data_IF_171344671496
#
_entry.id   IF_171344671496
#
_cell.length_a   1.000
_cell.length_b   1.000
_cell.length_c   1.000
_cell.angle_alpha   90.00
_cell.angle_beta   90.00
_cell.angle_gamma   90.00
#
_symmetry.space_group_name_H-M   'P 1'
#
loop_
_entity.id
_entity.type
_entity.pdbx_description
1 polymer ?
#
# COMPACT_ATOMS: atom_id res chain seq x y z
N UNK A 1 -49.09 -24.04 -29.57
CA UNK A 1 -47.34 -23.58 -28.81
C UNK A 1 -47.56 -22.63 -29.83
N UNK A 2 -47.41 -21.43 -29.61
CA UNK A 2 -46.20 -19.86 -29.56
C UNK A 2 -45.75 -19.04 -28.16
N UNK A 3 -44.91 -20.06 -27.90
CA UNK A 3 -43.65 -19.35 -27.05
C UNK A 3 -43.04 -18.43 -27.54
N UNK A 4 -42.43 -18.07 -28.80
CA UNK A 4 -41.68 -17.55 -29.61
C UNK A 4 -42.33 -16.31 -30.23
N UNK A 5 -43.31 -15.81 -30.08
CA UNK A 5 -43.78 -14.35 -31.10
C UNK A 5 -43.20 -13.20 -30.07
N UNK A 6 -42.50 -12.71 -30.28
CA UNK A 6 -41.90 -11.15 -30.06
C UNK A 6 -42.85 -10.07 -29.67
N UNK A 7 -43.54 -9.81 -30.43
CA UNK A 7 -44.55 -9.25 -30.74
C UNK A 7 -46.00 -9.34 -29.92
N UNK A 8 -46.43 -10.81 -28.95
CA UNK A 8 -46.90 -11.17 -28.05
C UNK A 8 -46.47 -10.47 -26.54
N UNK A 9 -45.01 -10.75 -26.43
CA UNK A 9 -44.39 -10.56 -25.64
C UNK A 9 -44.37 -9.16 -25.25
N UNK A 10 -44.04 -8.55 -25.98
CA UNK A 10 -44.35 -6.70 -26.15
C UNK A 10 -45.46 -6.53 -26.02
N UNK A 11 -46.41 -6.82 -26.16
CA UNK A 11 -47.64 -6.49 -26.00
C UNK A 11 -48.20 -6.94 -24.45
N UNK A 12 -47.88 -8.33 -24.31
CA UNK A 12 -47.98 -8.38 -22.24
C UNK A 12 -46.93 -7.31 -21.43
N UNK A 13 -45.55 -7.35 -21.71
CA UNK A 13 -45.10 -6.13 -21.13
C UNK A 13 -45.69 -4.85 -21.18
N UNK A 14 -46.04 -4.65 -22.64
CA UNK A 14 -47.67 -3.07 -22.40
C UNK A 14 -48.24 -3.30 -21.41
N UNK A 15 -48.85 -4.23 -21.31
CA UNK A 15 -49.82 -4.65 -20.79
C UNK A 15 -49.79 -4.84 -19.16
N UNK A 16 -48.54 -5.35 -18.37
CA UNK A 16 -48.36 -5.63 -17.54
C UNK A 16 -47.83 -4.42 -16.61
N UNK A 17 -47.13 -3.50 -17.66
CA UNK A 17 -46.49 -1.87 -17.38
C UNK A 17 -47.61 -1.11 -16.83
N UNK A 18 -48.68 -1.22 -17.85
CA UNK A 18 -50.16 -0.52 -17.72
C UNK A 18 -50.70 -0.55 -16.26
N UNK A 19 -51.15 -2.12 -15.96
CA UNK A 19 -51.65 -2.60 -15.33
C UNK A 19 -50.78 -2.49 -14.09
N UNK A 20 -49.50 -2.16 -13.86
CA UNK A 20 -48.56 -1.94 -12.80
C UNK A 20 -49.25 -0.71 -12.60
N UNK A 21 -49.01 0.40 -13.16
CA UNK A 21 -49.00 1.79 -13.15
C UNK A 21 -50.58 2.36 -12.80
N UNK A 22 -51.43 1.34 -12.96
CA UNK A 22 -52.66 1.33 -12.64
C UNK A 22 -52.65 0.99 -11.29
N UNK A 23 -52.12 -0.17 -10.63
CA UNK A 23 -52.31 -0.31 -9.41
C UNK A 23 -51.24 0.53 -8.44
N UNK A 24 -50.39 1.07 -8.29
CA UNK A 24 -49.96 2.30 -7.45
C UNK A 24 -51.23 3.34 -7.40
N UNK A 25 -51.40 3.75 -6.46
CA UNK A 25 -52.46 4.74 -4.93
C UNK A 25 -51.75 5.66 -5.43
N UNK A 26 -51.85 6.18 -6.53
CA UNK A 26 -51.53 7.82 -7.23
C UNK A 26 -51.60 9.33 -5.65
N UNK A 27 -52.27 8.52 -5.51
CA UNK A 27 -53.37 9.43 -4.53
C UNK A 27 -52.15 9.49 -3.22
N UNK A 28 -51.81 8.71 -2.94
CA UNK A 28 -50.93 8.15 -1.59
C UNK A 28 -49.25 8.55 -1.84
N UNK A 29 -49.36 8.43 -3.04
CA UNK A 29 -47.98 8.01 -3.81
C UNK A 29 -46.83 9.38 -3.44
N UNK A 30 -47.81 10.59 -3.11
CA UNK A 30 -46.99 11.90 -2.92
C UNK A 30 -46.22 11.55 -1.48
N UNK A 31 -46.88 10.95 -0.79
CA UNK A 31 -46.32 10.86 0.35
C UNK A 31 -45.31 9.76 1.17
N UNK A 32 -45.13 9.04 0.21
CA UNK A 32 -44.09 8.16 0.02
C UNK A 32 -42.85 8.73 -0.85
N UNK A 33 -42.93 9.64 -1.51
CA UNK A 33 -42.04 10.53 -2.46
C UNK A 33 -40.81 10.67 -1.66
N UNK A 34 -40.98 11.53 0.04
CA UNK A 34 -39.90 11.90 0.60
C UNK A 34 -39.35 10.99 1.13
N UNK A 35 -40.07 9.07 1.94
CA UNK A 35 -39.59 8.35 2.63
C UNK A 35 -38.22 7.54 1.15
N UNK A 36 -38.77 7.67 0.00
CA UNK A 36 -38.16 7.26 -1.11
C UNK A 36 -36.66 7.69 -1.62
N UNK A 37 -37.12 9.24 -1.55
CA UNK A 37 -35.54 9.92 -1.60
C UNK A 37 -34.62 9.94 -0.62
N UNK A 38 -35.35 10.16 1.12
CA UNK A 38 -34.55 9.79 2.23
C UNK A 38 -33.55 8.29 1.81
N UNK A 39 -34.49 7.54 1.25
CA UNK A 39 -33.88 6.31 1.23
C UNK A 39 -32.63 5.81 0.02
N UNK A 40 -32.86 6.85 -0.89
CA UNK A 40 -31.73 6.87 -1.75
C UNK A 40 -30.78 7.59 -1.22
N UNK A 41 -30.62 8.65 -0.78
CA UNK A 41 -29.49 9.19 -0.39
C UNK A 41 -29.07 8.57 0.82
N UNK A 42 -29.93 7.87 2.02
CA UNK A 42 -29.18 6.66 2.66
C UNK A 42 -28.34 5.77 2.19
N UNK A 43 -29.24 5.10 1.06
CA UNK A 43 -28.38 4.11 0.22
C UNK A 43 -26.89 4.46 -0.70
N UNK A 44 -27.33 6.13 -1.20
CA UNK A 44 -25.80 6.38 -1.71
C UNK A 44 -24.84 6.68 -0.66
N UNK A 45 -25.20 7.41 0.21
CA UNK A 45 -24.42 7.32 1.38
C UNK A 45 -23.96 6.30 2.50
N UNK A 46 -24.38 5.44 2.72
CA UNK A 46 -24.05 4.21 2.68
C UNK A 46 -23.25 3.48 2.27
N UNK A 47 -23.74 3.33 0.60
CA UNK A 47 -22.34 2.58 -0.10
C UNK A 47 -21.37 2.89 -0.61
N UNK A 48 -21.46 4.63 -0.28
CA UNK A 48 -20.11 6.12 -0.63
C UNK A 48 -19.78 5.44 0.76
N UNK A 49 -19.89 5.43 2.19
CA UNK A 49 -19.78 4.82 3.16
C UNK A 49 -18.64 3.61 3.12
N UNK A 50 -19.76 2.83 2.99
CA UNK A 50 -18.56 1.05 2.62
C UNK A 50 -18.12 0.71 1.75
N UNK A 51 -18.43 1.09 0.16
CA UNK A 51 -18.18 0.60 -0.73
C UNK A 51 -16.98 0.73 -1.43
N UNK A 52 -15.73 1.01 -0.33
CA UNK A 52 -14.75 1.83 -0.82
C UNK A 52 -13.67 2.70 -1.07
N UNK A 53 -14.41 3.96 -0.31
CA UNK A 53 -13.26 5.30 -0.36
C UNK A 53 -11.58 4.89 -0.04
N UNK A 54 -11.50 3.48 0.17
CA UNK A 54 -10.06 3.19 0.47
C UNK A 54 -9.25 3.23 -1.32
N UNK A 55 -9.66 2.63 -1.81
CA UNK A 55 -9.59 2.27 -3.74
C UNK A 55 -9.09 3.50 -4.25
N UNK A 56 -9.98 4.22 -4.11
CA UNK A 56 -9.84 5.62 -5.16
C UNK A 56 -9.22 6.69 -4.46
N UNK A 57 -9.59 6.55 -2.93
CA UNK A 57 -8.39 8.05 -2.19
C UNK A 57 -7.21 7.17 -1.99
N UNK A 58 -6.75 5.91 -2.18
CA UNK A 58 -5.54 5.35 -1.95
C UNK A 58 -4.55 5.53 -3.16
N UNK A 59 -5.58 5.50 -4.43
CA UNK A 59 -4.98 5.89 -5.75
C UNK A 59 -4.56 7.02 -5.80
N UNK A 60 -5.41 8.54 -5.42
CA UNK A 60 -5.38 9.63 -5.48
C UNK A 60 -3.66 10.04 -4.69
N UNK A 61 -3.75 9.44 -3.50
CA UNK A 61 -3.15 9.64 -2.50
C UNK A 61 -1.43 9.09 -3.25
N UNK A 62 -1.52 7.78 -3.78
CA UNK A 62 -0.69 6.89 -4.73
C UNK A 62 0.10 8.10 -5.82
N UNK A 63 -0.92 8.99 -6.43
CA UNK A 63 -0.62 9.87 -7.22
C UNK A 63 0.28 10.79 -6.83
N UNK A 64 -0.71 11.54 -5.76
CA UNK A 64 0.29 12.53 -5.58
C UNK A 64 1.13 12.15 -4.46
N UNK A 65 1.70 11.28 -3.78
CA UNK A 65 3.16 10.83 -3.79
C UNK A 65 4.35 11.12 -4.58
N UNK A 66 3.82 10.34 -5.80
CA UNK A 66 4.18 10.20 -7.03
C UNK A 66 4.76 11.59 -7.63
N UNK A 67 3.88 12.09 -7.97
CA UNK A 67 3.82 13.99 -8.57
C UNK A 67 5.02 14.10 -7.22
N UNK A 68 4.71 14.41 -5.88
CA UNK A 68 5.79 15.07 -5.14
C UNK A 68 7.24 14.51 -5.15
N UNK A 69 7.67 13.25 -5.48
CA UNK A 69 8.51 12.46 -5.59
C UNK A 69 9.54 13.39 -7.20
N UNK A 70 8.82 13.01 -8.16
CA UNK A 70 9.09 13.58 -9.55
C UNK A 70 9.48 15.59 -9.56
N UNK A 71 9.09 15.82 -8.34
CA UNK A 71 9.30 17.17 -7.98
C UNK A 71 10.16 17.78 -7.15
N UNK A 72 10.81 16.62 -6.72
CA UNK A 72 11.85 16.59 -5.32
C UNK A 72 11.01 17.77 -4.19
N UNK A 73 9.40 17.74 -3.96
CA UNK A 73 8.81 17.96 -2.94
C UNK A 73 8.80 16.95 -1.45
N UNK A 74 9.98 16.72 -1.44
CA UNK A 74 9.93 15.63 -0.14
C UNK A 74 8.76 15.85 1.05
N UNK A 75 8.94 17.18 1.62
CA UNK A 75 7.86 17.64 2.65
C UNK A 75 6.83 17.54 2.37
N UNK A 76 6.40 17.46 0.89
CA UNK A 76 4.83 17.20 0.91
C UNK A 76 4.72 15.46 0.67
N UNK A 77 5.25 14.78 -0.41
CA UNK A 77 5.44 12.91 0.18
C UNK A 77 6.00 12.44 1.28
N UNK A 78 6.35 13.30 2.34
CA UNK A 78 6.13 13.14 3.71
C UNK A 78 5.07 12.83 4.48
N UNK A 79 3.93 13.96 4.01
CA UNK A 79 2.90 13.98 4.83
C UNK A 79 2.27 12.97 3.84
N UNK A 80 2.36 12.34 2.98
CA UNK A 80 1.23 11.60 1.99
C UNK A 80 1.48 10.51 2.53
N UNK A 81 2.95 10.33 3.03
CA UNK A 81 3.17 8.74 3.17
C UNK A 81 2.79 8.19 4.69
N UNK A 82 3.03 9.29 5.17
CA UNK A 82 2.27 9.09 6.64
C UNK A 82 0.93 8.85 6.64
N UNK A 83 -0.08 9.33 6.11
CA UNK A 83 -1.24 9.19 5.62
C UNK A 83 -1.54 7.72 5.13
N UNK A 84 -0.41 7.61 4.51
CA UNK A 84 -0.77 6.39 3.68
C UNK A 84 -0.75 5.03 4.95
N UNK A 85 0.32 5.22 6.02
CA UNK A 85 0.59 4.44 6.87
C UNK A 85 -0.26 4.40 7.80
N UNK A 86 -1.09 5.63 8.29
CA UNK A 86 -1.81 5.71 8.91
C UNK A 86 -3.32 4.57 8.49
N UNK A 87 -3.49 4.94 7.19
CA UNK A 87 -4.41 3.62 6.91
C UNK A 87 -3.95 1.83 6.82
N UNK A 88 -2.85 1.92 6.45
CA UNK A 88 -1.97 0.79 6.46
C UNK A 88 -0.74 0.71 7.43
N UNK A 89 -0.95 0.47 8.65
CA UNK A 89 0.42 0.86 9.28
C UNK A 89 1.25 -0.48 9.19
N UNK A 90 1.21 -1.34 8.29
CA UNK A 90 2.25 -3.16 8.43
C UNK A 90 2.44 -3.18 7.61
N UNK A 91 2.33 -2.16 6.38
CA UNK A 91 2.75 -1.83 5.03
C UNK A 91 4.59 -1.53 5.06
N UNK A 92 5.13 -2.92 4.98
CA UNK A 92 6.95 -2.54 4.80
C UNK A 92 7.37 -2.24 3.75
N UNK A 93 7.11 -1.71 2.27
CA UNK A 93 6.98 -1.24 1.04
C UNK A 93 6.79 0.53 1.77
N UNK A 94 5.39 0.74 2.33
CA UNK A 94 4.95 2.08 2.86
C UNK A 94 6.51 2.96 3.94
N UNK A 95 6.02 1.51 4.80
CA UNK A 95 7.80 2.51 5.73
C UNK A 95 9.43 2.28 5.42
N UNK A 96 9.46 1.20 4.39
CA UNK A 96 10.40 1.86 3.10
C UNK A 96 10.55 3.05 2.44
N UNK A 97 9.92 3.30 1.71
CA UNK A 97 9.59 4.89 1.12
C UNK A 97 9.81 5.40 2.02
N UNK A 98 9.07 5.62 3.00
CA UNK A 98 9.12 6.64 4.54
C UNK A 98 10.54 7.20 4.90
N UNK A 99 11.61 6.28 5.05
CA UNK A 99 12.42 6.06 5.20
C UNK A 99 13.66 6.56 4.20
N UNK A 100 13.30 6.34 2.88
CA UNK A 100 14.25 6.69 1.53
C UNK A 100 13.78 8.65 1.44
N UNK A 101 12.56 8.99 1.71
CA UNK A 101 11.80 10.63 2.06
C UNK A 101 12.93 11.37 3.55
N UNK A 102 12.51 10.30 4.03
CA UNK A 102 13.40 10.81 5.56
C UNK A 102 15.17 11.21 4.92
N UNK A 103 15.54 10.21 4.39
CA UNK A 103 16.87 10.41 3.99
C UNK A 103 17.02 11.85 3.16
N UNK A 104 16.34 12.13 2.36
CA UNK A 104 16.38 13.33 1.18
C UNK A 104 15.90 14.40 2.30
N UNK A 105 15.28 14.35 2.84
CA UNK A 105 14.96 15.52 4.01
C UNK A 105 15.82 15.79 4.63
N UNK A 106 17.36 14.92 4.96
CA UNK A 106 18.53 15.35 5.83
C UNK A 106 18.58 14.17 7.25
N UNK A 107 17.22 13.69 7.28
CA UNK A 107 17.04 12.58 8.35
C UNK A 107 17.96 11.53 8.65
N UNK A 108 18.71 11.34 8.60
CA UNK A 108 19.81 10.03 8.08
C UNK A 108 19.87 9.36 9.23
N UNK A 109 19.84 9.62 10.26
CA UNK A 109 19.45 9.15 11.68
C UNK A 109 18.34 8.24 11.77
N UNK A 110 17.15 9.10 11.58
CA UNK A 110 15.65 8.14 11.65
C UNK A 110 15.63 7.36 10.36
N UNK A 111 16.30 7.62 9.52
CA UNK A 111 16.37 6.99 8.18
C UNK A 111 16.94 5.46 8.56
N UNK A 112 18.15 5.33 9.28
CA UNK A 112 18.58 4.04 9.68
C UNK A 112 17.74 3.70 10.99
N UNK A 113 17.25 4.10 11.67
CA UNK A 113 16.26 2.89 12.68
C UNK A 113 15.24 2.81 11.80
N UNK A 114 14.34 3.29 10.58
CA UNK A 114 13.66 2.75 10.02
C UNK A 114 13.92 1.48 9.51
N UNK A 115 14.78 1.74 8.74
CA UNK A 115 15.68 0.50 7.78
C UNK A 115 16.21 -0.66 8.75
N UNK A 116 16.33 -0.46 10.14
CA UNK A 116 16.87 -1.28 11.25
C UNK A 116 15.52 -2.40 11.63
N UNK A 117 14.39 -1.36 11.86
CA UNK A 117 12.84 -1.99 11.53
C UNK A 117 12.44 -3.08 11.03
N UNK A 118 12.77 -2.24 9.24
CA UNK A 118 12.70 -3.18 8.55
C UNK A 118 13.78 -4.72 8.39
N UNK A 119 14.39 -4.76 8.54
CA UNK A 119 15.90 -5.94 8.91
C UNK A 119 15.14 -6.67 9.46
N UNK A 120 14.41 -6.51 11.17
CA UNK A 120 14.24 -7.40 11.69
C UNK A 120 12.88 -7.98 11.47
N UNK A 121 12.14 -7.07 10.42
CA UNK A 121 10.75 -8.42 9.76
C UNK A 121 11.73 -9.00 8.80
N UNK A 122 13.13 -9.15 7.86
CA UNK A 122 13.32 -10.02 6.96
C UNK A 122 13.28 -9.17 5.63
N UNK A 123 12.61 -7.51 6.02
CA UNK A 123 12.53 -6.70 4.46
C UNK A 123 13.72 -6.48 3.45
N UNK A 124 14.05 -7.51 2.22
CA UNK A 124 15.09 -7.81 1.54
C UNK A 124 15.57 -6.04 1.39
N UNK A 125 14.83 -5.50 0.71
CA UNK A 125 15.43 -3.99 0.23
C UNK A 125 15.54 -2.96 0.94
N UNK A 126 15.32 -3.00 2.97
CA UNK A 126 16.06 -2.26 3.42
C UNK A 126 17.41 -2.96 4.02
N UNK A 127 17.80 -4.36 3.78
CA UNK A 127 18.70 -4.62 4.20
C UNK A 127 19.91 -4.18 2.95
N UNK A 128 19.68 -4.20 1.60
CA UNK A 128 20.20 -4.07 0.60
C UNK A 128 20.84 -2.22 0.82
N UNK A 129 20.02 -1.66 1.20
CA UNK A 129 20.19 -0.50 1.69
C UNK A 129 21.26 -0.11 2.55
N UNK A 130 21.22 -0.67 3.90
CA UNK A 130 21.69 -0.87 5.01
C UNK A 130 23.68 -1.44 4.21
N UNK A 131 23.14 -2.41 3.43
CA UNK A 131 24.52 -2.91 2.76
C UNK A 131 25.06 -1.81 2.20
N UNK A 132 24.83 -1.07 1.36
CA UNK A 132 24.87 -0.12 0.14
C UNK A 132 25.68 1.17 1.37
N UNK A 133 24.70 1.58 2.12
CA UNK A 133 24.96 2.65 2.58
C UNK A 133 26.36 2.71 4.20
N UNK A 134 25.73 1.49 4.67
CA UNK A 134 26.88 1.49 6.28
C UNK A 134 27.88 0.64 5.99
N UNK A 135 28.10 -0.79 5.16
CA UNK A 135 28.68 -1.58 5.05
C UNK A 135 29.69 -1.75 3.83
N UNK A 136 29.17 -0.97 3.06
CA UNK A 136 30.39 -0.63 1.41
C UNK A 136 31.31 0.49 2.16
N UNK A 137 32.30 -0.03 1.91
CA UNK A 137 33.18 1.10 1.87
C UNK A 137 33.98 1.39 3.02
N UNK A 138 33.40 0.83 3.62
CA UNK A 138 33.97 0.28 5.91
C UNK A 138 34.94 -0.52 5.49
N UNK A 139 35.80 -0.92 6.45
CA UNK A 139 36.54 -2.47 6.82
C UNK A 139 35.57 -3.08 7.76
N UNK A 140 35.98 -4.12 7.78
CA UNK A 140 35.39 -5.06 9.11
C UNK A 140 35.76 -4.84 10.79
N UNK A 141 37.02 -4.39 10.93
CA UNK A 141 37.74 -3.75 11.62
C UNK A 141 37.04 -2.69 12.45
N UNK A 142 36.65 -1.78 11.63
CA UNK A 142 35.68 -0.32 12.06
C UNK A 142 34.67 -0.70 12.60
N UNK A 143 33.90 -1.44 12.75
CA UNK A 143 32.36 -1.84 12.86
C UNK A 143 32.95 -2.28 14.69
N UNK A 144 31.99 -1.38 15.37
CA UNK A 144 32.01 -1.54 16.94
C UNK A 144 30.80 -3.40 17.09
N UNK A 145 30.83 -4.07 17.78
CA UNK A 145 30.72 -5.24 17.95
C UNK A 145 28.54 -5.24 17.83
N UNK A 146 28.06 -4.31 18.05
CA UNK A 146 27.04 -4.56 17.90
C UNK A 146 26.71 -3.94 16.05
N UNK A 147 27.22 -3.24 16.00
CA UNK A 147 27.54 -3.17 14.27
C UNK A 147 27.92 -3.69 13.37
N UNK A 148 28.82 -4.97 14.29
CA UNK A 148 29.51 -6.79 13.08
C UNK A 148 28.42 -7.20 13.05
N UNK A 149 27.71 -7.29 14.36
CA UNK A 149 26.19 -8.37 14.17
C UNK A 149 25.60 -7.73 13.46
N UNK A 150 25.20 -6.34 13.75
CA UNK A 150 24.01 -5.88 12.02
C UNK A 150 24.76 -6.20 11.00
N UNK A 151 25.82 -6.32 10.73
CA UNK A 151 26.60 -6.02 8.70
C UNK A 151 26.14 -7.94 9.21
N UNK A 152 26.32 -8.72 9.97
CA UNK A 152 26.42 -9.51 9.59
C UNK A 152 24.91 -10.56 9.24
N UNK A 153 23.47 -9.91 10.19
CA UNK A 153 22.35 -10.31 9.80
C UNK A 153 21.85 -10.18 8.83
N UNK A 154 22.67 -8.54 7.85
CA UNK A 154 22.32 -8.11 6.46
C UNK A 154 22.69 -8.85 5.14
N UNK A 155 24.03 -9.07 5.77
CA UNK A 155 25.32 -10.30 4.77
C UNK A 155 23.96 -11.88 4.53
N UNK A 156 23.81 -12.36 5.78
CA UNK A 156 22.85 -13.41 5.62
C UNK A 156 21.85 -13.35 4.85
N UNK A 157 21.21 -12.54 5.17
CA UNK A 157 19.72 -12.11 4.75
C UNK A 157 19.73 -12.03 3.10
N UNK A 158 20.42 -11.15 2.78
CA UNK A 158 20.92 -10.97 1.45
C UNK A 158 20.96 -12.09 1.16
N UNK A 159 22.23 -13.06 1.20
CA UNK A 159 22.99 -14.12 0.62
C UNK A 159 21.48 -15.44 0.72
N UNK A 160 20.85 -15.83 1.63
CA UNK A 160 19.76 -16.33 1.33
C UNK A 160 18.64 -15.64 0.93
N UNK A 161 18.20 -14.36 0.33
CA UNK A 161 17.77 -14.22 -0.53
C UNK A 161 17.70 -14.12 -1.68
N UNK A 162 19.34 -14.18 -2.64
CA UNK A 162 19.89 -14.09 -3.44
C UNK A 162 21.11 -14.77 -3.71
N UNK A 163 20.77 -15.89 -3.49
CA UNK A 163 22.07 -17.02 -3.40
C UNK A 163 23.27 -16.53 -5.08
N UNK A 164 22.46 -16.56 -6.00
CA UNK A 164 23.36 -16.11 -7.48
C UNK A 164 24.30 -14.80 -6.64
N UNK A 165 24.11 -14.06 -6.18
CA UNK A 165 24.97 -12.37 -5.94
C UNK A 165 26.44 -13.13 -4.85
N UNK A 166 26.97 -13.33 -5.81
CA UNK A 166 28.79 -14.10 -5.35
C UNK A 166 29.36 -12.81 -4.67
N UNK A 167 29.49 -11.59 -5.08
CA UNK A 167 29.75 -10.32 -4.37
C UNK A 167 29.61 -10.34 -2.17
N UNK A 168 28.00 -10.53 -2.57
CA UNK A 168 27.81 -10.42 -1.53
C UNK A 168 27.87 -12.02 -0.10
N UNK A 169 28.36 -12.71 -1.09
CA UNK A 169 28.55 -14.17 -0.52
C UNK A 169 29.87 -14.19 -0.17
N UNK A 170 30.88 -13.62 -0.96
CA UNK A 170 32.23 -13.90 -0.73
C UNK A 170 32.45 -12.46 0.61
N UNK A 171 31.80 -11.16 0.82
CA UNK A 171 31.48 -10.52 1.86
C UNK A 171 30.94 -11.30 3.29
N UNK A 172 30.48 -11.83 3.04
CA UNK A 172 29.45 -13.05 4.20
C UNK A 172 30.60 -14.02 4.75
N UNK A 173 31.21 -15.01 3.81
CA UNK A 173 32.27 -15.51 3.98
C UNK A 173 33.55 -14.83 4.76
N UNK A 174 33.88 -13.65 4.28
CA UNK A 174 34.83 -13.08 5.27
C UNK A 174 34.45 -12.29 6.74
N UNK A 175 33.41 -12.21 6.79
CA UNK A 175 32.58 -11.98 7.91
C UNK A 175 32.46 -13.30 9.26
N UNK A 176 32.30 -14.11 8.44
CA UNK A 176 31.92 -15.32 8.91
C UNK A 176 33.67 -16.02 9.63
N UNK A 177 34.60 -15.20 8.62
CA UNK A 177 36.16 -15.73 9.24
C UNK A 177 36.68 -15.04 10.07
N UNK A 178 35.92 -13.93 9.76
CA UNK A 178 36.82 -12.46 11.34
C UNK A 178 35.84 -12.89 12.20
N UNK A 179 34.53 -13.21 12.23
CA UNK A 179 33.69 -13.75 13.65
C UNK A 179 34.42 -15.06 14.51
N UNK A 180 35.06 -15.90 13.64
CA UNK A 180 35.48 -17.23 14.15
C UNK A 180 36.90 -16.79 14.91
N UNK A 181 37.54 -16.01 14.32
CA UNK A 181 38.94 -15.15 14.73
C UNK A 181 38.90 -14.76 16.33
N UNK A 182 37.72 -14.04 16.35
CA UNK A 182 37.81 -13.43 17.96
C UNK A 182 36.55 -13.75 18.75
#
# INVERSE_FOLDING_TARGET
>A
MHPLNPLTWMRWVREFIQSWFLGIPWRDAPKAIPAIILSIVLFTTGFIAFSGGAGWRNRLLNRQFRVALERDDFPTAEIVIRRQLEADPSNLDLMYRFGLVRQNLGSDDECKLVMQGLLSKRYLPAAKWLLEYQIIGKKLTDFDEEELAEAGRVLELITDREPENRNVKMMYANYLIYEKRF
#
